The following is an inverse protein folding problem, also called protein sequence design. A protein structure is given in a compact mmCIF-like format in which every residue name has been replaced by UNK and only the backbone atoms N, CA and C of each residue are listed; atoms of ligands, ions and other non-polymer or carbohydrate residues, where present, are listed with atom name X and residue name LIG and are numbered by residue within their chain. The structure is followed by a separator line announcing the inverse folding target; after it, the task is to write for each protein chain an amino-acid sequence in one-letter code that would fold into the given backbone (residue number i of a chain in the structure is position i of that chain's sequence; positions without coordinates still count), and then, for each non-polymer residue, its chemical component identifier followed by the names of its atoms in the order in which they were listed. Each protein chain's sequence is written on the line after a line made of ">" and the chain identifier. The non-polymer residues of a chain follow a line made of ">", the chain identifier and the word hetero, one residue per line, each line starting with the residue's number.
data_IF_234211743115
#
_entry.id   IF_234211743115
#
_cell.length_a   1.000
_cell.length_b   1.000
_cell.length_c   1.000
_cell.angle_alpha   90.00
_cell.angle_beta   90.00
_cell.angle_gamma   90.00
#
_symmetry.space_group_name_H-M   'P 1'
#
loop_
_entity.id
_entity.type
_entity.pdbx_description
1 polymer ?
#
# COMPACT_ATOMS: atom_id res chain seq x y z
N UNK A 1 52.28 -9.50 -22.63
CA UNK A 1 51.64 -9.20 -21.49
C UNK A 1 51.39 -8.19 -21.09
N UNK A 2 52.12 -7.21 -21.36
CA UNK A 2 51.77 -5.60 -21.32
C UNK A 2 50.11 -5.36 -21.27
N UNK A 3 49.36 -5.70 -22.66
CA UNK A 3 48.11 -5.07 -22.73
C UNK A 3 46.87 -6.01 -21.79
N UNK A 4 46.92 -6.83 -21.34
CA UNK A 4 45.84 -7.14 -20.42
C UNK A 4 46.01 -6.07 -19.19
N UNK A 5 47.69 -5.67 -18.22
CA UNK A 5 47.90 -5.39 -17.52
C UNK A 5 46.94 -3.43 -17.66
N UNK A 6 47.35 -3.08 -19.09
CA UNK A 6 46.36 -1.81 -19.00
C UNK A 6 44.79 -2.27 -19.26
N UNK A 7 44.38 -2.88 -19.64
CA UNK A 7 42.88 -3.30 -19.61
C UNK A 7 42.19 -3.64 -18.25
N UNK A 8 43.17 -4.36 -17.35
CA UNK A 8 42.54 -4.08 -15.82
C UNK A 8 42.45 -3.30 -15.13
N UNK A 9 43.43 -2.55 -15.56
CA UNK A 9 43.69 -0.96 -15.05
C UNK A 9 42.43 -0.47 -15.26
N UNK A 10 42.34 -0.16 -16.36
CA UNK A 10 41.37 0.92 -16.84
C UNK A 10 39.82 0.16 -16.24
N UNK A 11 39.38 -1.13 -16.36
CA UNK A 11 38.42 -1.44 -16.07
C UNK A 11 37.97 -1.43 -14.30
N UNK A 12 39.02 -1.41 -13.68
CA UNK A 12 39.48 -0.71 -12.08
C UNK A 12 39.31 0.54 -11.89
N UNK A 13 39.77 1.86 -13.04
CA UNK A 13 39.50 3.11 -13.02
C UNK A 13 38.10 3.55 -13.41
N UNK A 14 37.62 2.88 -14.28
CA UNK A 14 35.53 2.74 -14.92
C UNK A 14 35.10 2.79 -13.61
N UNK A 15 35.56 1.34 -12.80
CA UNK A 15 34.97 1.04 -11.58
C UNK A 15 34.73 2.23 -10.46
N UNK A 16 36.22 2.29 -10.17
CA UNK A 16 36.27 3.85 -9.58
C UNK A 16 35.51 4.85 -9.62
N UNK A 17 35.94 5.35 -11.00
CA UNK A 17 35.05 6.86 -11.38
C UNK A 17 33.34 6.41 -11.26
N UNK A 18 33.20 5.38 -11.58
CA UNK A 18 31.26 5.16 -10.67
C UNK A 18 31.01 4.97 -9.51
N UNK A 19 32.17 4.12 -8.63
CA UNK A 19 31.74 4.93 -7.19
C UNK A 19 32.34 6.23 -6.65
N UNK A 20 32.93 6.64 -7.15
CA UNK A 20 33.05 8.28 -7.03
C UNK A 20 31.57 9.46 -7.62
N UNK A 21 31.11 8.68 -8.20
CA UNK A 21 30.05 9.56 -8.89
C UNK A 21 28.37 9.18 -7.87
N UNK A 22 28.92 8.22 -7.57
CA UNK A 22 27.91 7.45 -6.46
C UNK A 22 27.76 8.23 -5.28
N UNK A 23 28.92 9.00 -4.80
CA UNK A 23 28.74 9.26 -3.53
C UNK A 23 28.85 10.91 -3.60
N UNK A 24 27.55 11.82 -4.43
CA UNK A 24 27.53 12.74 -4.64
C UNK A 24 25.56 12.68 -4.12
N UNK A 25 25.57 12.72 -2.91
CA UNK A 25 24.01 12.62 -2.09
C UNK A 25 22.93 12.85 -3.04
N UNK A 26 22.21 11.98 -3.76
CA UNK A 26 20.89 12.31 -4.34
C UNK A 26 19.98 11.96 -3.49
N UNK A 27 19.76 13.77 -2.94
CA UNK A 27 18.89 13.76 -1.82
C UNK A 27 17.39 14.08 -2.20
N UNK A 28 16.94 12.72 -2.23
CA UNK A 28 15.09 12.45 -2.25
C UNK A 28 14.48 13.43 -1.53
N UNK A 29 14.73 14.57 -0.64
CA UNK A 29 14.46 15.30 0.08
C UNK A 29 14.51 16.68 -0.18
N UNK A 30 15.35 17.18 -1.44
CA UNK A 30 15.75 18.49 -1.96
C UNK A 30 14.36 19.44 -2.19
N UNK A 31 13.37 19.07 -2.72
CA UNK A 31 12.26 19.48 -3.44
C UNK A 31 11.32 19.58 -1.96
N UNK A 32 11.76 19.18 -0.71
CA UNK A 32 9.99 18.91 0.38
C UNK A 32 10.48 20.11 1.37
N UNK A 33 9.13 20.65 1.43
CA UNK A 33 8.95 22.12 2.25
C UNK A 33 10.37 21.94 3.51
N UNK A 34 10.36 22.68 4.11
CA UNK A 34 11.09 22.77 5.87
C UNK A 34 10.24 21.94 6.57
N UNK A 35 8.89 22.43 6.11
CA UNK A 35 8.14 22.04 7.59
C UNK A 35 7.36 20.25 7.40
N UNK A 36 7.83 20.21 6.42
CA UNK A 36 7.12 18.88 6.13
C UNK A 36 8.33 17.57 5.35
N UNK A 37 7.57 16.61 5.02
CA UNK A 37 8.43 15.56 5.31
C UNK A 37 8.07 14.19 4.06
N UNK A 38 8.83 13.80 3.54
CA UNK A 38 9.02 12.75 2.09
C UNK A 38 8.08 11.81 2.65
N UNK A 39 7.14 11.39 2.60
CA UNK A 39 5.97 10.02 2.57
C UNK A 39 6.82 8.68 1.95
N UNK A 40 7.56 7.74 2.90
CA UNK A 40 7.51 6.83 2.30
C UNK A 40 7.47 5.64 2.05
N UNK A 41 6.10 5.27 2.45
CA UNK A 41 5.14 4.62 2.79
C UNK A 41 4.58 4.34 4.12
N UNK A 42 4.02 2.91 4.04
CA UNK A 42 2.89 2.84 5.47
C UNK A 42 3.30 1.51 5.50
N UNK A 43 3.75 0.99 7.25
CA UNK A 43 3.55 -0.34 7.56
C UNK A 43 2.42 -0.72 8.10
N UNK A 44 2.03 -1.92 7.93
CA UNK A 44 0.75 -2.54 8.45
C UNK A 44 1.37 -3.77 9.56
N UNK A 45 0.72 -3.51 10.70
CA UNK A 45 0.65 -4.79 11.61
C UNK A 45 -0.38 -5.55 12.04
N UNK A 46 -0.97 -6.52 11.24
CA UNK A 46 -2.44 -7.23 11.99
C UNK A 46 -2.08 -8.18 13.08
N UNK A 47 -3.13 -8.54 14.60
CA UNK A 47 -2.53 -8.30 15.58
C UNK A 47 -3.90 -9.47 16.10
N UNK A 48 -3.75 -10.14 17.06
CA UNK A 48 -4.84 -11.10 17.26
C UNK A 48 -5.68 -11.62 16.39
N UNK A 49 -5.30 -11.94 15.40
CA UNK A 49 -6.40 -12.79 14.32
C UNK A 49 -5.92 -14.15 14.26
N UNK A 50 -7.22 -14.96 15.10
CA UNK A 50 -7.10 -16.51 15.06
C UNK A 50 -7.57 -17.16 13.55
N UNK A 51 -7.48 -16.32 12.60
CA UNK A 51 -6.84 -16.95 11.35
C UNK A 51 -5.37 -17.60 10.91
N UNK A 52 -5.95 -18.75 9.77
CA UNK A 52 -4.48 -19.47 9.80
C UNK A 52 -3.35 -18.20 9.04
N UNK A 53 -2.26 -18.77 9.09
CA UNK A 53 -0.80 -18.22 8.77
C UNK A 53 -1.31 -17.40 6.71
N UNK A 54 -1.70 -18.55 6.33
CA UNK A 54 -1.94 -18.04 4.86
C UNK A 54 -2.95 -16.45 4.83
N UNK A 55 -4.22 -17.08 5.39
CA UNK A 55 -5.35 -15.86 5.48
C UNK A 55 -4.48 -14.71 6.20
N UNK A 56 -4.32 -14.68 7.28
CA UNK A 56 -3.89 -13.59 7.50
C UNK A 56 -2.62 -13.00 6.70
N UNK A 57 -1.77 -13.65 5.98
CA UNK A 57 -0.74 -13.11 4.83
C UNK A 57 -1.91 -12.17 4.07
N UNK A 58 -2.84 -13.12 3.39
CA UNK A 58 -3.48 -11.97 2.52
C UNK A 58 -4.45 -11.22 2.50
N UNK A 59 -4.88 -11.18 3.84
CA UNK A 59 -5.75 -10.23 4.28
C UNK A 59 -4.93 -8.83 4.87
N UNK A 60 -3.96 -9.28 5.43
CA UNK A 60 -3.02 -8.36 5.46
C UNK A 60 -2.24 -7.69 4.25
N UNK A 61 -1.67 -7.94 3.20
CA UNK A 61 -1.91 -7.66 1.73
C UNK A 61 -2.94 -7.07 1.39
N UNK A 62 -4.31 -7.42 1.11
CA UNK A 62 -5.27 -6.56 1.05
C UNK A 62 -5.06 -4.91 1.33
N UNK A 63 -5.71 -5.46 3.01
CA UNK A 63 -5.57 -4.13 3.77
C UNK A 63 -4.17 -3.43 3.67
N UNK A 64 -3.01 -3.35 3.38
CA UNK A 64 -1.96 -2.71 3.12
C UNK A 64 -2.47 -2.06 1.63
N UNK A 65 -2.83 -2.90 0.61
CA UNK A 65 -3.25 -2.32 -0.56
C UNK A 65 -4.02 -1.37 -0.57
N UNK A 66 -5.09 -1.29 0.82
CA UNK A 66 -5.81 0.12 0.35
C UNK A 66 -5.19 1.57 0.91
N UNK A 67 -4.43 1.53 2.25
CA UNK A 67 -3.36 2.32 2.59
C UNK A 67 -3.50 3.71 1.28
N UNK A 68 -3.67 5.01 1.42
CA UNK A 68 -3.39 5.86 0.86
C UNK A 68 -3.12 7.19 1.54
N UNK A 69 -2.02 8.59 0.51
CA UNK A 69 -1.48 8.15 -0.62
C UNK A 69 -0.80 6.89 -0.77
N UNK A 70 -0.32 6.66 -2.11
CA UNK A 70 1.14 5.99 -2.31
C UNK A 70 2.21 6.28 -2.30
N UNK A 71 3.21 5.93 -1.53
CA UNK A 71 4.49 6.51 -1.93
C UNK A 71 4.87 6.54 -3.64
N UNK A 72 6.32 7.96 -3.42
CA UNK A 72 6.94 7.48 -4.51
C UNK A 72 7.24 6.41 -5.29
N UNK A 73 7.15 6.08 -6.72
CA UNK A 73 7.44 5.04 -7.03
C UNK A 73 8.83 4.47 -6.86
N UNK A 74 8.77 3.07 -6.79
CA UNK A 74 10.56 2.82 -6.19
C UNK A 74 10.54 1.30 -7.71
N UNK A 75 11.92 1.73 -8.03
CA UNK A 75 12.49 0.79 -9.24
C UNK A 75 13.62 0.01 -8.26
N UNK A 76 13.99 -0.86 -8.58
CA UNK A 76 14.87 -1.83 -7.49
C UNK A 76 15.08 -0.82 -6.30
N UNK A 77 14.22 -0.58 -5.45
CA UNK A 77 14.50 -0.13 -4.24
C UNK A 77 14.83 1.95 -4.05
N UNK A 78 15.24 2.50 -5.85
CA UNK A 78 16.05 3.74 -5.88
C UNK A 78 14.50 4.37 -6.63
N UNK A 79 14.15 5.93 -5.63
CA UNK A 79 13.03 6.28 -6.46
C UNK A 79 13.44 7.10 -7.50
N UNK A 80 14.14 6.43 -8.65
CA UNK A 80 13.95 7.76 -9.30
C UNK A 80 13.81 8.11 -10.24
N UNK A 81 12.17 8.09 -10.40
CA UNK A 81 11.03 9.41 -11.18
C UNK A 81 11.22 10.67 -10.00
N UNK A 82 11.47 10.31 -8.91
CA UNK A 82 11.63 11.49 -7.86
C UNK A 82 13.00 11.79 -7.76
N UNK A 83 14.05 11.53 -8.19
CA UNK A 83 15.27 11.85 -8.25
C UNK A 83 15.48 12.30 -9.33
N UNK A 84 14.87 12.32 -10.96
CA UNK A 84 14.48 13.07 -12.07
C UNK A 84 13.67 14.44 -11.66
N UNK A 85 12.97 14.04 -10.86
CA UNK A 85 11.83 15.50 -10.69
C UNK A 85 12.47 16.69 -9.81
N UNK A 86 13.40 15.89 -8.85
CA UNK A 86 14.48 16.57 -7.87
C UNK A 86 15.44 17.45 -8.75
N UNK A 87 15.94 16.54 -9.86
CA UNK A 87 17.11 17.54 -10.83
C UNK A 87 16.70 18.20 -11.87
N UNK A 88 15.13 18.82 -12.04
CA UNK A 88 14.61 19.71 -12.82
C UNK A 88 14.98 21.39 -11.85
N UNK A 89 15.53 22.35 -12.47
CA UNK A 89 15.36 23.54 -12.01
C UNK A 89 14.03 24.33 -11.91
N UNK A 90 14.33 25.90 -11.30
CA UNK A 90 13.30 26.43 -11.55
C UNK A 90 12.80 27.43 -12.60
N UNK A 91 14.20 27.37 -13.88
CA UNK A 91 13.71 27.99 -15.43
C UNK A 91 12.61 27.40 -16.20
N UNK A 92 11.95 28.16 -16.63
CA UNK A 92 10.69 27.80 -17.66
C UNK A 92 11.83 27.10 -19.27
N UNK A 93 12.39 26.17 -19.24
CA UNK A 93 12.99 25.78 -20.12
C UNK A 93 12.59 23.93 -20.59
N UNK A 94 12.65 23.76 -21.52
CA UNK A 94 12.05 22.25 -22.26
C UNK A 94 12.55 21.79 -21.62
N UNK A 95 13.65 21.21 -21.18
CA UNK A 95 14.49 20.34 -20.22
C UNK A 95 14.10 20.27 -19.11
N UNK A 96 14.06 21.24 -18.34
CA UNK A 96 13.19 21.08 -16.90
C UNK A 96 11.31 21.12 -16.90
N UNK A 97 10.58 21.24 -18.14
CA UNK A 97 9.32 21.18 -18.53
C UNK A 97 9.13 19.32 -18.81
N UNK A 98 10.78 18.74 -19.12
CA UNK A 98 10.74 17.26 -19.78
C UNK A 98 11.11 16.91 -18.86
N UNK A 99 11.89 16.94 -17.45
CA UNK A 99 12.24 16.64 -16.37
C UNK A 99 11.11 16.54 -15.15
N UNK A 100 10.23 17.25 -15.23
CA UNK A 100 8.93 17.46 -14.35
C UNK A 100 7.95 16.42 -14.66
N UNK A 101 7.92 16.59 -16.17
CA UNK A 101 6.76 15.47 -16.96
C UNK A 101 7.19 14.35 -16.48
N UNK A 102 8.54 14.02 -16.84
CA UNK A 102 9.05 12.47 -16.65
C UNK A 102 9.08 12.00 -15.42
N UNK A 103 9.36 12.45 -14.12
CA UNK A 103 9.54 12.40 -12.71
C UNK A 103 7.96 12.95 -12.32
N UNK A 104 8.37 12.25 -10.86
CA UNK A 104 7.33 12.20 -9.87
C UNK A 104 7.93 13.49 -9.01
N UNK A 105 7.19 14.22 -8.27
CA UNK A 105 6.57 15.32 -7.30
C UNK A 105 7.05 14.47 -6.23
N UNK A 106 7.64 14.92 -4.90
CA UNK A 106 7.29 14.34 -3.29
C UNK A 106 5.99 13.95 -2.80
N UNK A 107 5.80 12.66 -2.79
CA UNK A 107 4.38 12.50 -2.07
C UNK A 107 5.52 13.12 -0.33
N UNK A 108 3.80 14.21 0.09
CA UNK A 108 4.40 14.40 1.21
C UNK A 108 3.79 14.05 2.26
N UNK A 109 4.11 13.94 3.60
CA UNK A 109 3.31 13.64 4.93
C UNK A 109 2.28 14.48 4.78
N UNK A 110 2.24 16.10 4.97
CA UNK A 110 0.78 16.44 5.29
C UNK A 110 -0.42 15.95 4.08
N UNK A 111 -0.24 14.85 3.08
CA UNK A 111 -1.28 14.43 2.31
C UNK A 111 -1.95 12.65 3.10
N UNK A 112 -1.03 12.54 4.19
CA UNK A 112 -1.30 11.60 4.52
C UNK A 112 -2.37 11.67 5.82
N UNK A 113 -3.93 10.92 5.42
CA UNK A 113 -4.99 11.30 6.49
C UNK A 113 -4.85 9.99 7.18
N UNK A 114 -4.28 9.69 8.21
CA UNK A 114 -4.33 8.71 9.19
C UNK A 114 -5.38 8.24 9.53
N UNK A 115 -6.37 9.22 10.34
CA UNK A 115 -8.09 9.45 10.66
C UNK A 115 -8.66 8.34 9.23
N UNK A 116 -8.60 8.85 7.87
CA UNK A 116 -9.68 7.66 7.00
C UNK A 116 -8.93 7.17 6.61
N UNK A 117 -7.97 6.87 6.47
CA UNK A 117 -7.05 5.55 6.67
C UNK A 117 -7.37 4.03 8.04
N UNK A 118 -6.99 4.62 8.68
CA UNK A 118 -7.83 3.86 10.15
C UNK A 118 -9.26 3.91 10.09
N UNK A 119 -10.47 4.37 9.66
CA UNK A 119 -11.52 4.35 9.11
C UNK A 119 -11.70 3.20 8.00
N UNK A 120 -11.13 3.21 7.02
CA UNK A 120 -10.90 2.72 5.86
C UNK A 120 -10.22 0.79 6.31
N UNK A 121 -9.53 0.90 7.13
CA UNK A 121 -9.28 -0.53 7.34
C UNK A 121 -9.68 -1.18 8.61
N UNK A 122 -10.14 -0.32 9.28
CA UNK A 122 -11.66 -1.12 10.10
C UNK A 122 -12.65 -1.55 9.20
N UNK A 123 -13.27 -0.43 8.71
CA UNK A 123 -14.33 -1.02 7.60
C UNK A 123 -14.35 -2.22 6.89
N UNK A 124 -13.06 -2.31 6.56
CA UNK A 124 -12.92 -3.61 5.63
C UNK A 124 -12.65 -4.35 6.50
N UNK A 125 -12.34 -4.78 7.48
CA UNK A 125 -12.10 -5.55 8.53
C UNK A 125 -13.97 -6.40 9.13
N UNK A 126 -14.38 -5.13 9.24
CA UNK A 126 -16.18 -5.33 9.72
C UNK A 126 -16.27 -6.20 8.45
N UNK A 127 -16.35 -6.01 7.68
CA UNK A 127 -17.05 -5.93 5.74
C UNK A 127 -16.34 -7.91 5.69
N UNK A 128 -15.61 -7.97 6.55
CA UNK A 128 -14.99 -9.40 6.21
C UNK A 128 -15.25 -10.39 6.92
N UNK A 129 -15.94 -9.75 7.96
CA UNK A 129 -16.68 -10.60 9.31
C UNK A 129 -15.55 -10.72 10.40
N UNK A 130 -15.01 -9.54 10.29
CA UNK A 130 -14.11 -9.52 12.05
C UNK A 130 -14.82 -8.08 12.58
N UNK A 131 -15.95 -8.09 12.64
CA UNK A 131 -17.18 -6.85 13.54
C UNK A 131 -16.30 -6.14 14.53
N UNK A 132 -15.37 -6.56 15.53
CA UNK A 132 -15.15 -6.57 16.49
C UNK A 132 -13.46 -5.61 16.49
N UNK A 133 -13.08 -5.60 15.06
CA UNK A 133 -11.87 -5.01 14.76
C UNK A 133 -11.46 -3.65 14.93
N UNK A 134 -10.18 -3.63 15.67
CA UNK A 134 -9.86 -2.18 16.19
C UNK A 134 -8.60 -1.80 15.37
N UNK A 135 -8.49 -0.86 14.24
CA UNK A 135 -6.89 -0.52 14.39
C UNK A 135 -6.73 0.89 14.36
N UNK A 136 -5.67 1.33 14.88
CA UNK A 136 -4.89 2.06 15.24
C UNK A 136 -3.59 2.82 13.95
N UNK A 137 -3.42 4.04 14.41
CA UNK A 137 -2.31 4.78 12.81
C UNK A 137 -1.60 5.74 14.09
N UNK A 138 -0.63 5.54 13.50
CA UNK A 138 0.75 7.01 14.09
C UNK A 138 1.46 7.15 13.19
N UNK A 139 2.58 8.18 12.59
CA UNK A 139 3.34 8.46 11.73
C UNK A 139 4.61 8.94 12.53
N UNK A 140 5.40 8.49 12.23
CA UNK A 140 7.17 8.55 12.38
C UNK A 140 7.88 9.53 11.19
N UNK A 141 8.54 10.48 12.11
CA UNK A 141 9.10 11.58 10.89
C UNK A 141 10.89 11.22 11.34
N UNK A 142 11.97 11.41 10.44
CA UNK A 142 12.88 10.91 10.59
C UNK A 142 14.00 11.72 9.30
N UNK A 143 14.63 12.53 9.40
CA UNK A 143 15.67 13.07 8.58
C UNK A 143 14.75 13.60 7.25
N UNK A 144 13.62 13.84 7.65
CA UNK A 144 12.52 14.83 6.90
C UNK A 144 11.81 13.45 5.64
N UNK A 145 11.75 12.37 6.58
CA UNK A 145 10.91 10.99 5.55
C UNK A 145 10.16 10.96 7.04
N UNK A 146 8.95 10.18 6.18
CA UNK A 146 8.26 9.89 7.14
C UNK A 146 7.33 8.54 6.92
N UNK A 147 7.00 7.71 7.44
CA UNK A 147 6.42 6.80 7.64
C UNK A 147 5.08 6.70 8.10
N UNK A 148 3.92 6.04 7.89
CA UNK A 148 2.95 5.97 8.32
C UNK A 148 2.64 4.46 8.89
N UNK A 149 2.17 4.00 10.66
CA UNK A 149 2.55 3.25 11.26
C UNK A 149 1.10 2.55 11.46
N UNK A 150 0.20 1.66 10.60
CA UNK A 150 -0.87 1.26 11.55
C UNK A 150 -0.87 0.00 12.03
N UNK A 151 -1.76 -0.56 12.94
CA UNK A 151 -1.88 -1.70 14.04
C UNK A 151 -3.56 -2.42 14.08
N UNK A 152 -3.69 -3.33 13.05
CA UNK A 152 -4.84 -3.65 13.55
C UNK A 152 -4.81 -4.99 14.02
N UNK A 153 -6.07 -4.84 15.19
CA UNK A 153 -6.44 -5.89 15.88
C UNK A 153 -7.64 -6.31 15.17
N UNK A 154 -7.42 -7.62 14.41
CA UNK A 154 -8.73 -8.28 13.82
C UNK A 154 -9.55 -9.07 14.92
N UNK A 155 -9.34 -9.82 15.48
CA UNK A 155 -9.90 -10.35 16.45
C UNK A 155 -10.49 -11.69 15.60
N UNK A 156 -11.94 -11.77 16.18
CA UNK A 156 -12.51 -13.25 16.01
C UNK A 156 -13.25 -13.28 14.12
N UNK A 157 -13.06 -13.89 13.21
CA UNK A 157 -13.63 -13.80 12.08
C UNK A 157 -14.85 -14.59 12.81
N UNK A 158 -16.54 -14.12 12.33
CA UNK A 158 -17.20 -14.49 12.14
C UNK A 158 -17.88 -14.97 10.97
N UNK A 159 -18.81 -16.57 11.15
CA UNK A 159 -19.52 -16.71 10.22
C UNK A 159 -20.55 -17.12 9.93
N UNK A 160 -21.36 -17.50 8.79
CA UNK A 160 -22.75 -17.26 8.65
C UNK A 160 -23.22 -18.69 9.48
N UNK A 161 -24.20 -18.40 10.41
CA UNK A 161 -24.98 -19.33 11.21
C UNK A 161 -26.04 -20.25 10.55
N UNK A 162 -26.76 -19.21 9.70
CA UNK A 162 -27.98 -19.99 9.33
C UNK A 162 -28.41 -19.03 8.20
N UNK A 163 -29.15 -19.15 6.80
CA UNK A 163 -29.27 -18.27 6.22
C UNK A 163 -31.11 -18.56 6.03
N UNK A 164 -31.93 -17.46 6.10
CA UNK A 164 -33.43 -17.50 6.23
C UNK A 164 -33.82 -16.67 5.32
N UNK A 165 -34.90 -17.75 4.38
CA UNK A 165 -35.12 -16.76 2.99
C UNK A 165 -36.79 -16.81 3.39
N UNK A 166 -37.36 -15.54 2.91
CA UNK A 166 -38.76 -15.37 2.77
C UNK A 166 -39.89 -16.75 2.94
N UNK A 167 -40.60 -17.18 3.94
CA UNK A 167 -41.34 -18.04 4.53
C UNK A 167 -42.82 -17.59 3.87
N UNK A 168 -43.38 -16.58 3.27
CA UNK A 168 -44.43 -16.40 3.23
C UNK A 168 -45.38 -16.89 1.65
N UNK A 169 -46.82 -16.53 1.60
CA UNK A 169 -47.36 -16.84 0.87
C UNK A 169 -46.91 -16.28 -0.47
N UNK A 170 -46.61 -15.25 -0.97
CA UNK A 170 -46.01 -14.37 -2.01
C UNK A 170 -45.89 -15.46 -3.23
N UNK A 171 -45.88 -15.12 -4.34
CA UNK A 171 -45.61 -16.16 -5.57
C UNK A 171 -43.78 -15.61 -5.68
N UNK A 172 -43.60 -14.60 -5.09
CA UNK A 172 -42.02 -14.29 -5.10
C UNK A 172 -41.40 -14.48 -4.19
N UNK A 173 -41.65 -15.22 -2.90
CA UNK A 173 -41.25 -15.92 -1.85
C UNK A 173 -40.90 -17.09 -2.00
N UNK A 174 -42.22 -17.87 -2.88
CA UNK A 174 -41.95 -19.29 -3.65
C UNK A 174 -40.92 -19.47 -4.72
N UNK A 175 -40.68 -17.92 -5.49
CA UNK A 175 -39.79 -18.65 -6.37
C UNK A 175 -38.37 -18.58 -6.01
N UNK A 176 -38.20 -17.46 -4.78
CA UNK A 176 -36.96 -17.48 -4.04
C UNK A 176 -36.39 -18.63 -3.42
N UNK A 177 -37.14 -19.20 -2.90
CA UNK A 177 -37.15 -20.72 -2.15
C UNK A 177 -36.98 -21.47 -2.72
N UNK A 178 -37.52 -21.83 -4.40
CA UNK A 178 -37.06 -23.01 -5.53
C UNK A 178 -35.34 -22.44 -5.89
N UNK A 179 -35.22 -21.25 -6.27
CA UNK A 179 -33.87 -21.26 -6.09
C UNK A 179 -32.60 -20.90 -5.23
N UNK A 180 -32.76 -20.92 -4.19
CA UNK A 180 -32.76 -21.27 -2.69
C UNK A 180 -31.18 -21.75 -2.81
N UNK A 181 -31.68 -23.10 -3.39
CA UNK A 181 -30.18 -24.33 -3.34
C UNK A 181 -29.11 -23.32 -3.92
N UNK A 182 -29.21 -22.45 -4.83
CA UNK A 182 -28.31 -22.28 -4.97
C UNK A 182 -27.15 -20.50 -5.11
N UNK A 183 -27.59 -20.49 -4.06
CA UNK A 183 -27.37 -19.38 -3.21
C UNK A 183 -26.16 -19.23 -2.73
N UNK A 184 -25.24 -18.37 -2.82
CA UNK A 184 -24.07 -18.13 -3.01
C UNK A 184 -23.15 -18.53 -0.99
N UNK A 185 -24.86 -17.80 -0.04
CA UNK A 185 -24.23 -18.09 1.06
C UNK A 185 -24.81 -19.79 1.60
N UNK A 186 -23.50 -19.96 2.75
CA UNK A 186 -23.33 -21.16 2.83
C UNK A 186 -23.47 -20.99 4.19
N UNK A 187 -23.85 -21.77 5.09
CA UNK A 187 -23.80 -22.05 6.76
C UNK A 187 -22.25 -22.06 7.09
N UNK A 188 -21.77 -21.89 8.21
CA UNK A 188 -20.27 -21.88 8.30
C UNK A 188 -18.88 -21.44 7.34
N UNK A 189 -19.22 -20.75 6.27
CA UNK A 189 -18.17 -19.88 5.79
C UNK A 189 -18.39 -18.47 6.32
N UNK A 190 -16.95 -18.03 6.17
CA UNK A 190 -16.91 -16.52 6.84
C UNK A 190 -17.93 -15.45 6.15
N UNK A 191 -17.96 -14.86 7.25
CA UNK A 191 -19.15 -13.30 6.75
C UNK A 191 -18.31 -12.50 5.43
N UNK A 192 -18.74 -12.26 4.60
CA UNK A 192 -18.16 -11.35 3.59
C UNK A 192 -19.11 -10.39 3.00
N UNK A 193 -19.17 -9.04 3.27
CA UNK A 193 -20.30 -7.80 2.43
C UNK A 193 -19.94 -8.11 1.05
N UNK A 194 -19.02 -8.36 0.37
CA UNK A 194 -19.11 -8.72 -1.05
C UNK A 194 -19.92 -10.05 -1.77
N UNK A 195 -19.83 -10.79 -0.82
CA UNK A 195 -20.24 -12.38 -1.13
C UNK A 195 -22.08 -11.72 -0.71
N UNK A 196 -22.35 -11.06 -0.09
CA UNK A 196 -23.55 -11.16 0.71
C UNK A 196 -24.39 -10.04 -0.88
N UNK A 197 -23.38 -9.11 -1.17
CA UNK A 197 -23.83 -8.30 -2.35
C UNK A 197 -23.90 -8.84 -3.32
N UNK A 198 -23.34 -9.74 -3.60
CA UNK A 198 -23.33 -10.76 -5.45
C UNK A 198 -24.12 -11.83 -4.80
N UNK A 199 -24.96 -12.32 -4.14
CA UNK A 199 -26.08 -12.71 -4.22
C UNK A 199 -27.52 -12.08 -5.35
#
# INVERSE_FOLDING_TARGET
>A
MEIKKYCITSVYLIGAVLIILGSVGCSSTKKVPANDALYTGASLKLENSKATKRQTKVLKADLHGLIRPRPNSRLLGIPFKLLIYNMAGNKNNFINKFLKKTGEPPVLLSRVNVTKNVEILTNTLENKGFFHAKTSGDTTVKNKKASARYVSNAGVQYKINEVHFPDDTSGISKAIRDISSRSILKKGDPFSLDVVKGE
#
